data_IF_158731352299
#
_entry.id   IF_158731352299
#
_cell.length_a   1.000
_cell.length_b   1.000
_cell.length_c   1.000
_cell.angle_alpha   90.00
_cell.angle_beta   90.00
_cell.angle_gamma   90.00
#
_symmetry.space_group_name_H-M   'P 1'
#
loop_
_entity.id
_entity.type
_entity.pdbx_description
1 polymer ?
#
# COMPACT_ATOMS: atom_id res chain seq x y z
N UNK A 1 11.34 8.25 -18.49
CA UNK A 1 10.11 8.66 -17.34
C UNK A 1 9.67 7.44 -16.92
N UNK A 2 9.49 6.97 -15.91
CA UNK A 2 8.91 5.30 -16.01
C UNK A 2 7.29 5.95 -15.09
N UNK A 3 6.12 5.87 -15.98
CA UNK A 3 5.06 6.43 -15.64
C UNK A 3 4.02 5.19 -15.02
N UNK A 4 3.22 5.18 -14.15
CA UNK A 4 2.26 3.68 -13.56
C UNK A 4 0.67 4.55 -13.83
N UNK A 5 0.01 3.94 -14.17
CA UNK A 5 -1.67 4.17 -14.72
C UNK A 5 -2.46 2.60 -13.79
N UNK A 6 -3.54 3.35 -12.66
CA UNK A 6 -4.14 2.19 -12.17
C UNK A 6 -5.52 2.76 -11.71
N UNK A 7 -6.26 1.74 -11.34
CA UNK A 7 -7.70 2.07 -10.74
C UNK A 7 -7.90 1.67 -9.60
N UNK A 8 -8.74 2.33 -8.36
CA UNK A 8 -8.71 1.86 -7.62
C UNK A 8 -10.62 1.60 -7.92
N UNK A 9 -11.22 0.78 -6.83
CA UNK A 9 -12.24 0.41 -6.21
C UNK A 9 -12.72 0.24 -4.97
N UNK A 10 -13.72 0.61 -4.31
CA UNK A 10 -14.30 1.05 -3.07
C UNK A 10 -15.33 1.28 -2.58
N UNK A 11 -15.58 1.71 -1.58
CA UNK A 11 -16.76 2.55 -1.32
C UNK A 11 -16.79 3.42 -0.17
N UNK A 12 -17.49 4.59 0.72
CA UNK A 12 -16.76 5.44 1.84
C UNK A 12 -16.74 4.93 2.58
N UNK A 13 -16.15 5.57 3.47
CA UNK A 13 -15.85 4.43 5.13
C UNK A 13 -16.84 4.98 5.70
N UNK A 14 -17.22 3.96 6.30
CA UNK A 14 -18.07 3.87 7.43
C UNK A 14 -18.35 3.26 8.40
N UNK A 15 -17.93 3.98 9.82
CA UNK A 15 -17.49 3.64 11.07
C UNK A 15 -18.16 2.14 11.38
N UNK A 16 -19.79 2.24 11.01
CA UNK A 16 -20.37 1.38 12.06
C UNK A 16 -20.63 0.18 10.77
N UNK A 17 -19.99 -0.44 9.83
CA UNK A 17 -19.97 -1.13 8.05
C UNK A 17 -18.20 -1.64 8.53
N UNK A 18 -17.41 -0.72 9.05
CA UNK A 18 -16.15 -1.08 8.68
C UNK A 18 -15.41 -1.13 9.76
N UNK A 19 -14.44 -2.84 9.86
CA UNK A 19 -13.79 -2.25 11.39
C UNK A 19 -12.09 -1.67 11.17
N UNK A 20 -12.21 -0.99 11.12
CA UNK A 20 -10.68 -0.01 11.31
C UNK A 20 -9.72 -0.78 12.15
N UNK A 21 -8.74 -1.30 11.47
CA UNK A 21 -7.28 -1.34 12.53
C UNK A 21 -6.44 0.03 13.24
N UNK A 22 -6.15 0.32 12.56
CA UNK A 22 -5.24 1.55 12.31
C UNK A 22 -5.22 2.23 11.63
N UNK A 23 -5.72 4.10 11.34
CA UNK A 23 -4.96 5.32 10.79
C UNK A 23 -3.62 4.49 9.95
N UNK A 24 -3.47 5.16 8.91
CA UNK A 24 -2.24 5.27 8.03
C UNK A 24 -1.31 6.78 7.86
N UNK A 25 -1.00 7.22 8.40
CA UNK A 25 -0.38 8.54 8.77
C UNK A 25 0.72 8.86 7.19
N UNK A 26 1.51 8.38 6.42
CA UNK A 26 2.45 7.85 5.04
C UNK A 26 3.25 6.80 4.91
N UNK A 27 3.29 7.14 3.46
CA UNK A 27 3.82 5.77 2.70
C UNK A 27 5.17 6.37 3.13
N UNK A 28 6.13 5.44 3.24
CA UNK A 28 7.43 6.01 3.31
C UNK A 28 8.46 5.36 2.97
N UNK A 29 9.60 5.40 2.50
CA UNK A 29 10.99 4.64 1.73
C UNK A 29 11.91 4.15 2.81
N UNK A 30 11.38 4.19 4.10
CA UNK A 30 12.30 3.48 5.04
C UNK A 30 12.16 1.66 5.06
N UNK A 31 13.47 1.04 4.49
CA UNK A 31 13.27 -0.01 4.15
C UNK A 31 12.35 -0.27 2.82
N UNK A 32 12.32 0.29 1.85
CA UNK A 32 11.84 0.10 0.73
C UNK A 32 12.48 -0.81 0.14
N UNK A 33 11.50 -1.80 -0.80
CA UNK A 33 12.50 -2.96 -1.75
C UNK A 33 11.64 -3.41 -2.69
N UNK A 34 12.22 -3.56 -4.18
CA UNK A 34 11.28 -3.92 -5.29
C UNK A 34 12.32 -4.66 -5.96
N UNK A 35 12.13 -6.45 -5.39
CA UNK A 35 12.82 -7.37 -5.69
C UNK A 35 12.51 -8.46 -6.97
N UNK A 36 12.87 -9.18 -7.45
CA UNK A 36 12.86 -10.54 -8.59
C UNK A 36 13.04 -11.56 -7.65
N UNK A 37 12.00 -12.50 -6.66
CA UNK A 37 12.46 -13.51 -6.27
C UNK A 37 11.90 -14.56 -6.61
N UNK A 38 12.35 -16.22 -7.15
CA UNK A 38 11.81 -17.01 -7.55
C UNK A 38 10.84 -16.72 -8.84
N UNK A 39 11.10 -16.10 -9.51
CA UNK A 39 10.84 -15.62 -10.67
C UNK A 39 9.20 -14.41 -10.40
N UNK A 40 9.15 -14.32 -9.76
CA UNK A 40 7.62 -13.21 -9.04
C UNK A 40 8.88 -12.26 -8.35
N UNK A 41 8.36 -10.61 -8.94
CA UNK A 41 7.91 -9.93 -8.20
C UNK A 41 7.43 -9.07 -6.89
N UNK A 42 8.33 -8.48 -6.48
CA UNK A 42 8.23 -8.62 -4.46
C UNK A 42 8.46 -7.00 -4.29
N UNK A 43 7.15 -6.30 -3.93
CA UNK A 43 7.41 -4.78 -3.17
C UNK A 43 7.31 -5.05 -1.69
N UNK A 44 8.41 -4.42 -1.37
CA UNK A 44 8.21 -4.50 0.61
C UNK A 44 8.38 -2.61 1.08
N UNK A 45 7.88 -2.45 1.54
CA UNK A 45 7.30 -0.94 2.47
C UNK A 45 7.03 -0.80 3.68
N UNK A 46 7.15 0.15 4.46
CA UNK A 46 6.88 0.63 5.90
C UNK A 46 5.87 1.59 5.51
N UNK A 47 4.66 1.77 6.91
CA UNK A 47 3.95 2.61 6.92
C UNK A 47 4.46 3.37 7.90
N UNK A 48 4.13 4.52 8.10
CA UNK A 48 3.63 5.30 9.26
C UNK A 48 2.70 5.10 9.76
N UNK A 49 2.51 4.61 10.96
CA UNK A 49 1.12 4.58 11.64
C UNK A 49 0.58 5.52 12.85
#
# INVERSE_FOLDING_TARGET
EYVVKAKGWGEEFNLEKHEPEVEVKAATYYQMSISRKNNKWVARFILDI
#
